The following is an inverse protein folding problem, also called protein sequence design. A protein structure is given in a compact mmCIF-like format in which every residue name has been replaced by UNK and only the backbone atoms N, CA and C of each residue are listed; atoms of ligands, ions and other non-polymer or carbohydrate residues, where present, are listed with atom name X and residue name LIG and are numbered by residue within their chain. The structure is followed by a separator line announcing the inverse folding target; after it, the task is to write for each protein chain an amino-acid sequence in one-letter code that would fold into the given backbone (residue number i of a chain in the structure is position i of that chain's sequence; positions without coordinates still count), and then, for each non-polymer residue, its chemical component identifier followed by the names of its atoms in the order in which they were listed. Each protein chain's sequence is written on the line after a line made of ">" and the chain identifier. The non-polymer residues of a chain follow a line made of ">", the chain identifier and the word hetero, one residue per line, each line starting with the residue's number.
data_IF_243484378194
#
_entry.id   IF_243484378194
#
_cell.length_a   1.000
_cell.length_b   1.000
_cell.length_c   1.000
_cell.angle_alpha   90.00
_cell.angle_beta   90.00
_cell.angle_gamma   90.00
#
_symmetry.space_group_name_H-M   'P 1'
#
loop_
_entity.id
_entity.type
_entity.pdbx_description
1 polymer ?
#
# COMPACT_ATOMS: atom_id res chain seq x y z
N UNK A 1 1.81 -19.48 1.12
CA UNK A 1 3.25 -19.55 2.22
C UNK A 1 3.94 -17.80 2.04
N UNK A 2 3.36 -17.67 3.78
CA UNK A 2 3.24 -16.37 4.11
C UNK A 2 4.75 -16.21 4.75
N UNK A 3 5.50 -15.13 4.39
CA UNK A 3 6.86 -15.21 4.40
C UNK A 3 6.80 -14.37 5.64
N UNK A 4 6.17 -14.50 6.32
CA UNK A 4 6.26 -13.40 7.67
C UNK A 4 7.18 -13.59 8.48
N UNK A 5 7.71 -15.12 8.67
CA UNK A 5 9.56 -15.34 9.53
C UNK A 5 10.46 -14.85 8.86
N UNK A 6 10.36 -14.65 7.25
CA UNK A 6 11.19 -14.06 7.06
C UNK A 6 11.80 -12.16 7.02
N UNK A 7 10.11 -11.71 7.13
CA UNK A 7 10.06 -10.15 7.44
C UNK A 7 10.34 -9.70 8.69
N UNK A 8 9.95 -10.71 9.76
CA UNK A 8 10.20 -10.85 11.08
C UNK A 8 11.91 -11.09 11.07
N UNK A 9 13.03 -11.51 11.11
CA UNK A 9 14.25 -12.11 10.85
C UNK A 9 14.68 -10.81 9.81
N UNK A 10 14.16 -10.17 8.73
CA UNK A 10 14.89 -8.87 8.59
C UNK A 10 14.74 -7.61 9.41
N UNK A 11 13.48 -7.52 9.92
CA UNK A 11 13.44 -6.73 11.36
C UNK A 11 13.92 -6.66 12.50
N UNK A 12 14.44 -7.89 12.92
CA UNK A 12 15.57 -8.18 13.91
C UNK A 12 16.71 -8.10 13.31
N UNK A 13 16.99 -8.29 12.01
CA UNK A 13 18.33 -7.65 11.31
C UNK A 13 18.57 -6.55 11.39
N UNK A 14 17.59 -5.75 11.77
CA UNK A 14 17.97 -4.01 11.71
C UNK A 14 17.13 -3.19 10.48
N UNK A 15 17.33 -4.18 9.72
CA UNK A 15 16.00 -3.19 8.48
C UNK A 15 14.89 -1.97 8.78
N UNK A 16 15.12 -0.75 8.79
CA UNK A 16 14.53 0.17 9.19
C UNK A 16 13.57 0.49 7.95
N UNK A 17 12.52 0.35 8.90
CA UNK A 17 10.78 0.30 8.10
C UNK A 17 10.37 1.84 7.47
N UNK A 18 10.86 2.49 8.16
CA UNK A 18 10.63 4.06 7.91
C UNK A 18 11.82 4.30 6.38
N UNK A 19 13.19 3.89 6.78
CA UNK A 19 13.18 4.06 5.04
C UNK A 19 12.70 3.57 3.68
N UNK A 20 12.28 2.18 4.03
CA UNK A 20 11.68 1.32 3.68
C UNK A 20 10.53 1.70 2.74
N UNK A 21 9.46 2.27 3.81
CA UNK A 21 8.48 2.95 3.59
C UNK A 21 8.08 4.20 2.93
N UNK A 22 7.43 3.93 1.57
CA UNK A 22 7.35 5.44 0.79
C UNK A 22 6.07 5.54 0.09
N UNK A 23 5.15 6.31 -0.69
CA UNK A 23 4.07 6.70 -0.73
C UNK A 23 4.15 5.40 -2.24
N UNK A 24 5.01 4.93 -2.67
CA UNK A 24 4.90 4.25 -3.96
C UNK A 24 5.36 2.93 -3.47
N UNK A 25 5.86 2.56 -2.30
CA UNK A 25 6.03 1.32 -1.61
C UNK A 25 4.66 0.73 -1.17
N UNK A 26 3.91 1.65 -0.46
CA UNK A 26 3.05 1.12 0.22
C UNK A 26 1.51 1.09 -0.82
N UNK A 27 1.16 1.81 -2.14
CA UNK A 27 0.76 1.67 -2.98
C UNK A 27 0.85 0.31 -3.63
N UNK A 28 1.88 0.17 -3.69
CA UNK A 28 2.61 -0.97 -4.36
C UNK A 28 2.11 -2.14 -3.52
N UNK A 29 2.26 -2.45 -2.24
CA UNK A 29 1.61 -3.22 -1.38
C UNK A 29 -0.11 -3.74 -1.01
N UNK A 30 -0.58 -2.60 -1.19
CA UNK A 30 -2.34 -2.65 -1.62
C UNK A 30 -2.42 -2.88 -2.69
N UNK A 31 -1.64 -2.66 -3.85
CA UNK A 31 -1.72 -3.34 -5.42
C UNK A 31 -1.13 -4.63 -6.25
N UNK A 32 -0.50 -5.35 -5.34
CA UNK A 32 0.24 -6.11 -5.25
C UNK A 32 -1.12 -7.39 -5.53
N UNK A 33 -2.16 -7.78 -5.10
CA UNK A 33 -3.07 -8.38 -5.03
C UNK A 33 -3.75 -8.40 -6.70
N UNK A 34 -3.64 -7.00 -7.39
CA UNK A 34 -4.15 -7.15 -8.77
C UNK A 34 -3.19 -7.93 -9.64
N UNK A 35 -1.89 -7.89 -9.59
CA UNK A 35 -0.66 -7.74 -10.10
C UNK A 35 -0.83 -9.69 -10.69
N UNK A 36 -0.84 -10.03 -10.01
CA UNK A 36 -1.41 -11.81 -10.37
C UNK A 36 -2.43 -12.46 -10.85
N UNK A 37 -3.47 -11.37 -11.20
CA UNK A 37 -4.25 -11.62 -12.18
C UNK A 37 -4.27 -11.24 -13.64
N UNK A 38 -2.64 -10.50 -13.86
CA UNK A 38 -2.15 -10.08 -15.23
C UNK A 38 -1.58 -11.00 -16.23
N UNK A 39 -1.11 -12.20 -15.16
CA UNK A 39 -0.33 -13.43 -15.96
C UNK A 39 -0.92 -14.39 -16.67
N UNK A 40 -2.06 -13.75 -17.33
CA UNK A 40 -3.31 -14.59 -17.81
C UNK A 40 -3.25 -15.21 -18.96
N UNK A 41 -1.93 -16.49 -19.20
CA UNK A 41 -2.27 -17.41 -20.03
C UNK A 41 -2.05 -18.62 -19.44
N UNK A 42 -2.24 -18.52 -17.89
CA UNK A 42 -2.73 -20.08 -17.61
C UNK A 42 -3.67 -20.06 -16.36
N UNK A 43 -5.08 -19.18 -16.77
CA UNK A 43 -6.20 -18.93 -16.37
C UNK A 43 -6.59 -20.43 -15.93
N UNK A 44 -6.85 -21.51 -17.20
CA UNK A 44 -7.97 -22.52 -16.90
C UNK A 44 -6.93 -23.97 -15.69
N UNK A 45 -5.55 -23.32 -16.08
CA UNK A 45 -4.61 -24.36 -15.25
C UNK A 45 -4.81 -23.89 -13.33
N UNK A 46 -4.37 -22.95 -13.22
CA UNK A 46 -3.96 -22.43 -11.83
C UNK A 46 -5.20 -22.33 -11.05
N UNK A 47 -6.66 -22.14 -11.75
CA UNK A 47 -8.05 -22.17 -10.90
C UNK A 47 -7.80 -23.20 -9.81
N UNK A 48 -7.02 -24.62 -10.09
CA UNK A 48 -7.10 -25.52 -9.03
C UNK A 48 -6.45 -25.63 -8.70
N UNK A 49 -4.46 -25.41 -8.69
CA UNK A 49 -3.58 -25.15 -7.79
C UNK A 49 -3.39 -23.77 -7.27
N UNK A 50 -4.23 -22.65 -7.27
CA UNK A 50 -4.07 -21.75 -6.73
C UNK A 50 -4.71 -21.68 -5.81
N UNK A 51 -5.76 -22.41 -4.79
CA UNK A 51 -6.41 -21.53 -3.65
C UNK A 51 -5.80 -21.07 -3.00
N UNK A 52 -4.90 -19.83 -3.54
CA UNK A 52 -4.55 -19.15 -1.65
C UNK A 52 -6.05 -18.29 -2.12
N UNK A 53 -6.81 -18.53 -1.14
CA UNK A 53 -7.73 -17.62 -0.52
C UNK A 53 -6.86 -16.11 -0.62
N UNK A 54 -6.04 -15.84 -0.32
CA UNK A 54 -5.76 -14.52 0.32
C UNK A 54 -6.09 -13.63 -0.92
N UNK A 55 -6.19 -14.26 -1.85
CA UNK A 55 -6.06 -12.87 -3.11
C UNK A 55 -7.69 -12.50 -3.45
N UNK A 56 -8.56 -13.07 -2.97
CA UNK A 56 -10.08 -13.16 -3.60
C UNK A 56 -10.83 -11.72 -2.44
N UNK A 57 -9.43 -11.62 -1.26
CA UNK A 57 -10.78 -10.76 -0.17
C UNK A 57 -10.37 -9.42 0.15
N UNK A 58 -9.65 -8.49 -0.71
CA UNK A 58 -9.31 -7.41 -0.24
C UNK A 58 -10.54 -6.70 -0.41
N UNK A 59 -10.64 -5.60 0.68
CA UNK A 59 -11.58 -4.11 0.69
C UNK A 59 -12.14 -3.66 -0.43
N UNK A 60 -11.31 -3.68 -1.68
CA UNK A 60 -11.49 -3.23 -2.85
C UNK A 60 -12.76 -2.44 -3.46
N UNK A 61 -13.69 -4.19 -3.23
CA UNK A 61 -14.83 -3.31 -3.33
C UNK A 61 -15.86 -2.74 -2.59
N UNK A 62 -14.92 -2.43 -1.59
CA UNK A 62 -16.03 -0.97 -0.87
C UNK A 62 -15.69 0.40 -1.57
N UNK A 63 -14.99 0.60 -2.62
CA UNK A 63 -14.80 1.26 -3.67
C UNK A 63 -16.07 1.52 -4.74
N UNK A 64 -17.10 2.04 -3.84
CA UNK A 64 -18.07 2.68 -5.13
C UNK A 64 -18.12 2.87 -6.57
N UNK A 65 -17.77 2.69 -7.63
CA UNK A 65 -17.63 2.88 -9.25
C UNK A 65 -16.26 2.80 -9.55
N UNK A 66 -15.70 1.79 -8.81
CA UNK A 66 -14.19 1.47 -9.62
C UNK A 66 -14.22 0.27 -10.02
N UNK A 67 -13.85 -0.19 -11.11
CA UNK A 67 -13.31 -1.74 -11.27
C UNK A 67 -12.61 -2.58 -10.28
N UNK A 68 -12.93 -3.57 -10.34
CA UNK A 68 -12.25 -4.11 -8.98
C UNK A 68 -10.66 -4.72 -9.57
N UNK A 69 -9.95 -3.83 -10.67
CA UNK A 69 -8.94 -4.08 -11.47
C UNK A 69 -8.08 -2.41 -11.53
N UNK A 70 -8.72 -1.84 -10.93
CA UNK A 70 -8.31 -0.49 -10.92
C UNK A 70 -7.46 0.40 -9.56
N UNK A 71 -6.07 0.39 -10.10
CA UNK A 71 -5.24 0.64 -9.31
C UNK A 71 -5.60 1.58 -7.92
N UNK A 72 -5.66 1.13 -6.71
CA UNK A 72 -5.95 2.25 -5.17
C UNK A 72 -4.79 3.45 -5.05
N UNK A 73 -5.10 3.86 -5.00
CA UNK A 73 -4.85 5.40 -4.59
C UNK A 73 -4.48 5.02 -3.00
N UNK A 74 -3.76 5.92 -2.48
CA UNK A 74 -3.62 6.25 -0.86
C UNK A 74 -4.64 7.16 -0.47
N UNK A 75 -5.50 8.22 -1.20
CA UNK A 75 -7.08 9.03 -0.86
C UNK A 75 -7.79 7.92 -0.91
N UNK A 76 -8.06 7.18 -1.97
CA UNK A 76 -8.86 5.93 -2.03
C UNK A 76 -9.05 5.15 -0.75
N UNK A 77 -8.00 4.54 -0.53
CA UNK A 77 -7.94 3.86 1.03
C UNK A 77 -8.11 4.59 1.75
N UNK A 78 -7.89 5.97 1.94
CA UNK A 78 -8.40 6.57 2.63
C UNK A 78 -9.57 6.70 3.36
N UNK A 79 -10.69 6.55 1.97
CA UNK A 79 -12.13 6.39 1.78
C UNK A 79 -12.16 5.35 2.28
N UNK A 80 -11.59 4.14 1.95
CA UNK A 80 -12.04 2.87 2.65
C UNK A 80 -12.24 2.61 3.77
N UNK A 81 -11.17 3.21 5.00
CA UNK A 81 -10.68 3.16 5.68
C UNK A 81 -11.89 3.91 6.65
N UNK A 82 -12.07 5.27 6.86
CA UNK A 82 -13.33 6.34 7.03
C UNK A 82 -14.41 5.88 6.59
N UNK A 83 -15.23 4.53 5.89
CA UNK A 83 -16.15 4.12 5.90
C UNK A 83 -16.29 3.10 6.93
N UNK A 84 -15.24 1.98 7.02
CA UNK A 84 -14.83 0.83 7.88
C UNK A 84 -15.59 1.45 9.45
N UNK A 85 -14.55 2.43 9.45
CA UNK A 85 -14.47 3.08 10.58
C UNK A 85 -16.00 4.13 11.03
N UNK A 86 -17.15 3.87 10.26
CA UNK A 86 -18.51 4.51 10.29
C UNK A 86 -18.20 6.15 9.96
N UNK A 87 -17.64 6.63 9.19
CA UNK A 87 -17.66 7.96 8.51
C UNK A 87 -17.26 9.14 9.66
N UNK A 88 -17.26 9.10 11.08
CA UNK A 88 -16.85 10.41 11.85
C UNK A 88 -15.31 10.36 12.33
N UNK A 89 -14.68 9.27 12.01
CA UNK A 89 -13.28 9.27 11.42
C UNK A 89 -12.71 9.54 10.56
N UNK A 90 -11.75 10.03 10.29
CA UNK A 90 -11.29 10.83 9.34
C UNK A 90 -9.72 10.56 9.21
N UNK A 91 -9.66 10.01 8.28
CA UNK A 91 -7.88 9.60 8.01
C UNK A 91 -6.85 10.21 7.35
N UNK A 92 -5.84 10.03 7.87
CA UNK A 92 -4.73 11.49 7.23
C UNK A 92 -4.62 11.21 5.78
N UNK A 93 -5.33 10.45 5.19
CA UNK A 93 -4.62 10.29 3.58
C UNK A 93 -6.34 10.69 2.92
N UNK A 94 -7.54 11.02 3.62
CA UNK A 94 -7.52 12.21 2.95
C UNK A 94 -7.73 13.35 3.21
N UNK A 95 -6.87 14.27 4.26
CA UNK A 95 -6.67 15.28 4.76
C UNK A 95 -6.19 16.20 3.73
N UNK A 96 -6.47 17.72 3.52
CA UNK A 96 -6.21 18.40 2.32
C UNK A 96 -4.76 18.60 2.47
N UNK A 97 -3.94 18.36 3.35
CA UNK A 97 -2.25 18.48 3.62
C UNK A 97 -1.92 17.40 3.10
N UNK A 98 -2.32 15.94 3.01
CA UNK A 98 -1.88 14.49 2.69
C UNK A 98 -2.19 14.57 0.87
N UNK A 99 -3.51 15.22 1.02
CA UNK A 99 -3.99 15.44 -0.93
C UNK A 99 -2.90 16.10 -1.47
N UNK A 100 -2.53 17.34 -0.81
CA UNK A 100 -1.72 18.66 -1.74
C UNK A 100 -0.39 17.77 -1.95
N UNK A 101 0.44 16.88 -0.84
CA UNK A 101 1.59 16.65 -0.97
C UNK A 101 1.67 15.13 -2.11
N UNK A 102 0.52 14.75 -1.79
CA UNK A 102 0.45 13.35 -2.41
C UNK A 102 -0.04 13.69 -4.10
N UNK A 103 -0.27 14.92 -4.40
CA UNK A 103 -0.31 15.51 -6.11
C UNK A 103 1.07 15.86 -6.43
N UNK A 104 2.01 16.52 -5.73
CA UNK A 104 3.12 16.85 -6.00
C UNK A 104 4.08 15.99 -6.17
N UNK A 105 3.90 14.87 -5.47
CA UNK A 105 4.61 13.72 -5.56
C UNK A 105 4.57 12.99 -6.71
N UNK A 106 3.29 12.93 -7.06
CA UNK A 106 2.60 12.21 -8.55
C UNK A 106 2.73 12.82 -9.64
N UNK A 107 3.06 14.48 -9.52
CA UNK A 107 3.23 15.30 -11.08
C UNK A 107 4.98 15.14 -11.27
N UNK A 108 5.74 14.86 -9.86
CA UNK A 108 7.18 14.61 -10.15
C UNK A 108 7.57 13.21 -10.47
N UNK A 109 6.71 12.08 -9.68
CA UNK A 109 7.06 11.18 -10.57
C UNK A 109 6.33 10.58 -12.20
N UNK A 110 5.98 11.53 -12.57
CA UNK A 110 5.33 11.48 -13.64
C UNK A 110 6.22 12.37 -15.20
N UNK A 111 6.99 13.34 -14.40
CA UNK A 111 7.96 14.26 -15.01
C UNK A 111 9.30 13.20 -14.81
N UNK A 112 9.79 12.45 -13.75
CA UNK A 112 11.11 11.53 -13.62
C UNK A 112 11.06 10.46 -14.74
N UNK A 113 9.89 10.11 -15.32
CA UNK A 113 9.69 9.16 -16.46
C UNK A 113 9.80 9.78 -17.26
N UNK A 114 9.40 11.01 -17.32
CA UNK A 114 9.78 11.47 -18.93
C UNK A 114 10.60 11.81 -19.15
N UNK A 115 11.27 12.62 -18.13
CA UNK A 115 12.83 13.06 -18.34
C UNK A 115 13.64 12.00 -18.46
N UNK A 116 13.46 10.83 -18.18
CA UNK A 116 14.17 9.46 -18.29
C UNK A 116 14.31 8.96 -19.93
N UNK A 117 12.92 8.99 -20.32
CA UNK A 117 12.73 9.48 -22.01
C UNK A 117 13.45 9.95 -22.75
N UNK A 118 13.56 11.47 -22.27
CA UNK A 118 14.45 12.36 -22.98
C UNK A 118 16.12 12.18 -22.87
N UNK A 119 16.20 11.66 -22.07
CA UNK A 119 17.80 11.18 -22.38
C UNK A 119 18.10 9.75 -23.05
N UNK A 120 17.04 9.11 -23.70
CA UNK A 120 17.36 7.85 -24.07
C UNK A 120 17.12 8.07 -25.39
N UNK A 121 16.56 9.05 -26.00
CA UNK A 121 16.12 9.94 -26.87
C UNK A 121 17.26 10.79 -28.08
N UNK A 122 18.08 11.54 -26.36
CA UNK A 122 18.98 11.88 -27.36
C UNK A 122 20.60 11.31 -27.46
N UNK A 123 20.56 10.53 -26.95
CA UNK A 123 21.59 9.70 -26.54
C UNK A 123 22.02 8.67 -28.17
N UNK A 124 21.45 9.19 -29.31
CA UNK A 124 22.26 8.92 -30.80
C UNK A 124 22.17 9.88 -31.47
N UNK A 125 23.21 11.51 -31.21
CA UNK A 125 24.17 11.49 -32.33
C UNK A 125 25.26 12.83 -31.55
N UNK A 126 26.51 12.43 -31.48
CA UNK A 126 27.69 12.80 -31.23
C UNK A 126 27.97 13.71 -30.19
N UNK A 127 29.28 15.01 -31.01
CA UNK A 127 30.40 14.83 -29.52
C UNK A 127 30.96 16.07 -28.84
N UNK A 128 31.68 15.84 -27.99
CA UNK A 128 32.70 17.11 -27.36
C UNK A 128 32.41 18.50 -27.88
N UNK A 129 31.99 19.22 -26.71
CA UNK A 129 32.60 20.62 -26.72
C UNK A 129 33.29 20.87 -25.18
N UNK A 130 33.69 21.28 -24.31
CA UNK A 130 34.20 21.77 -22.90
C UNK A 130 34.14 23.62 -23.51
N UNK A 131 33.54 24.22 -22.12
CA UNK A 131 33.88 25.20 -21.90
C UNK A 131 33.37 25.75 -20.78
N UNK A 132 33.73 25.46 -19.56
CA UNK A 132 33.14 26.67 -18.07
C UNK A 132 31.96 28.11 -18.54
N UNK A 133 30.97 27.49 -17.82
CA UNK A 133 30.08 28.85 -16.63
C UNK A 133 28.76 28.34 -16.25
N UNK A 134 28.98 28.43 -14.37
CA UNK A 134 27.65 28.74 -13.58
C UNK A 134 26.70 27.92 -13.99
N UNK A 135 26.51 26.26 -13.66
CA UNK A 135 25.40 25.85 -13.24
C UNK A 135 25.24 24.92 -12.28
N UNK A 136 25.99 25.32 -11.34
CA UNK A 136 26.27 24.42 -9.87
C UNK A 136 25.22 24.82 -8.99
N UNK A 137 24.26 25.17 -9.25
CA UNK A 137 22.92 24.62 -7.52
C UNK A 137 21.83 23.64 -8.22
N UNK A 138 21.66 22.32 -8.41
CA UNK A 138 20.71 21.90 -8.75
C UNK A 138 20.02 21.18 -7.45
N UNK A 139 21.11 21.45 -6.33
CA UNK A 139 21.28 20.66 -4.89
C UNK A 139 20.98 21.46 -4.23
N UNK A 140 20.20 22.21 -3.53
CA UNK A 140 19.32 22.54 -2.18
C UNK A 140 18.48 21.16 -2.12
N UNK A 141 18.88 20.18 -2.17
CA UNK A 141 18.23 18.77 -1.74
C UNK A 141 17.26 18.33 -0.71
N UNK A 142 17.45 18.95 0.21
CA UNK A 142 17.29 18.92 1.56
C UNK A 142 16.16 19.03 2.39
N UNK A 143 14.61 20.07 1.31
CA UNK A 143 13.60 19.79 1.65
C UNK A 143 12.75 18.81 1.13
N UNK A 144 12.64 18.14 0.82
CA UNK A 144 11.96 17.52 -0.99
C UNK A 144 11.99 15.78 -0.58
N UNK A 145 12.12 15.59 0.94
CA UNK A 145 11.53 14.55 1.16
C UNK A 145 10.15 14.26 0.70
N UNK A 146 9.49 12.91 0.62
CA UNK A 146 7.75 12.79 0.55
C UNK A 146 7.82 12.52 1.62
N UNK A 147 6.10 12.95 2.26
CA UNK A 147 5.65 13.17 3.36
C UNK A 147 6.11 11.73 4.06
N UNK A 148 7.34 11.95 5.02
CA UNK A 148 7.33 10.42 5.33
C UNK A 148 6.74 10.11 6.60
N UNK A 149 6.05 8.63 6.39
CA UNK A 149 5.60 8.06 6.85
C UNK A 149 6.38 7.98 8.50
N UNK A 150 5.67 8.62 9.38
CA UNK A 150 6.62 9.26 11.09
C UNK A 150 6.42 7.64 11.39
N UNK A 151 5.48 7.29 11.43
CA UNK A 151 4.87 6.21 11.74
C UNK A 151 4.95 4.66 10.98
N UNK A 152 5.77 4.21 10.34
CA UNK A 152 5.54 3.34 8.93
C UNK A 152 4.73 1.75 9.60
N UNK A 153 4.97 1.27 10.83
CA UNK A 153 4.37 0.51 11.29
C UNK A 153 2.89 0.68 11.37
N UNK A 154 2.12 1.66 11.47
CA UNK A 154 0.76 2.48 11.57
C UNK A 154 -0.15 1.91 10.28
N UNK A 155 0.90 2.11 9.03
CA UNK A 155 0.39 2.13 7.71
C UNK A 155 0.25 0.66 7.25
N UNK A 156 1.21 -0.02 7.41
CA UNK A 156 1.62 -1.47 7.52
C UNK A 156 1.21 -2.37 7.93
N UNK A 157 0.45 -2.11 9.23
CA UNK A 157 -0.44 -2.97 9.83
C UNK A 157 -2.22 -2.58 9.19
N UNK A 158 -2.66 -1.17 8.63
CA UNK A 158 -3.53 -1.18 8.47
C UNK A 158 -3.43 -2.07 7.09
N UNK A 159 -2.48 -1.99 6.06
CA UNK A 159 -2.36 -2.44 4.92
C UNK A 159 -2.84 -4.33 5.23
N UNK A 160 -2.04 -4.79 6.14
CA UNK A 160 -2.38 -6.43 6.49
C UNK A 160 -3.40 -6.64 7.06
N UNK A 161 -4.44 -5.65 7.77
CA UNK A 161 -5.86 -5.73 7.86
C UNK A 161 -6.93 -5.70 6.50
N UNK A 162 -6.88 -4.57 6.10
CA UNK A 162 -7.32 -4.16 4.76
C UNK A 162 -7.21 -5.12 3.39
N UNK A 163 -6.46 -6.44 3.53
CA UNK A 163 -5.39 -6.73 2.94
C UNK A 163 -5.44 -8.53 3.32
N UNK A 164 -6.25 -8.73 4.56
CA UNK A 164 -7.11 -10.14 5.84
C UNK A 164 -5.27 -10.90 5.54
N UNK A 165 -4.50 -10.43 5.82
CA UNK A 165 -3.25 -10.95 6.55
C UNK A 165 -2.59 -10.79 7.86
N UNK A 166 -3.70 -12.07 9.07
CA UNK A 166 -3.38 -11.82 10.35
C UNK A 166 -2.06 -11.82 10.93
N UNK A 167 -1.84 -12.89 10.41
CA UNK A 167 -0.10 -12.83 10.92
C UNK A 167 1.22 -11.78 10.72
N UNK A 168 0.97 -11.56 9.56
CA UNK A 168 1.61 -10.39 8.78
C UNK A 168 0.84 -8.79 9.73
N UNK A 169 -0.51 -9.07 9.91
CA UNK A 169 -1.09 -7.75 11.08
C UNK A 169 -0.04 -8.01 11.97
N UNK A 170 0.22 -9.26 12.73
CA UNK A 170 0.68 -9.86 14.37
C UNK A 170 1.98 -9.03 14.31
N UNK A 171 2.45 -9.24 13.14
CA UNK A 171 4.07 -8.71 13.01
C UNK A 171 4.28 -7.47 13.02
N UNK A 172 3.57 -6.71 12.46
CA UNK A 172 3.45 -5.39 12.39
C UNK A 172 3.28 -4.56 14.09
N UNK A 173 1.91 -5.64 14.41
CA UNK A 173 2.08 -4.70 15.75
C UNK A 173 2.58 -4.87 16.97
N UNK A 174 3.92 -6.12 16.38
CA UNK A 174 4.66 -6.10 17.50
C UNK A 174 5.90 -5.48 17.18
N UNK A 175 6.01 -4.92 16.07
CA UNK A 175 7.02 -4.03 15.99
C UNK A 175 7.05 -2.63 16.46
N UNK A 176 6.20 -2.05 15.81
CA UNK A 176 5.31 -0.40 16.26
C UNK A 176 5.10 -0.29 17.39
N UNK A 177 5.40 1.27 17.61
CA UNK A 177 4.58 1.89 18.73
C UNK A 177 2.91 1.69 19.36
N UNK A 178 2.45 2.11 20.43
CA UNK A 178 1.22 1.93 21.08
C UNK A 178 0.35 0.73 20.13
N UNK A 179 1.09 -0.73 20.78
CA UNK A 179 0.17 -1.44 20.61
C UNK A 179 -0.97 -1.43 20.86
N UNK A 180 -1.54 -0.97 21.61
CA UNK A 180 -2.86 -0.96 22.54
C UNK A 180 -4.23 -0.29 21.56
N UNK A 181 -3.79 0.86 21.48
CA UNK A 181 -4.73 1.56 20.32
C UNK A 181 -4.57 0.77 18.90
N UNK A 182 -3.51 0.11 18.59
CA UNK A 182 -3.15 -0.20 17.11
C UNK A 182 -4.14 -1.89 16.80
N UNK A 183 -3.91 -2.75 18.28
CA UNK A 183 -4.91 -3.64 18.45
C UNK A 183 -6.38 -3.11 18.47
N UNK A 184 -6.98 -2.39 18.79
CA UNK A 184 -8.30 -1.28 18.83
C UNK A 184 -8.74 -1.00 17.13
N UNK A 185 -7.94 -0.64 16.65
CA UNK A 185 -8.24 0.03 15.11
C UNK A 185 -8.19 -1.44 14.40
N UNK A 186 -7.26 -2.36 14.98
CA UNK A 186 -7.54 -3.50 13.87
C UNK A 186 -8.38 -4.28 13.80
N UNK A 187 -8.68 -4.74 15.59
CA UNK A 187 -10.13 -5.39 15.89
C UNK A 187 -11.74 -4.98 15.38
N UNK A 188 -11.70 -3.27 15.21
CA UNK A 188 -12.82 -2.48 14.52
C UNK A 188 -13.17 -2.78 13.25
N UNK A 189 -11.65 -2.92 12.73
CA UNK A 189 -11.54 -2.74 11.02
C UNK A 189 -11.77 -4.50 10.76
N UNK A 190 -11.33 -5.13 11.26
CA UNK A 190 -11.89 -6.39 11.25
C UNK A 190 -13.90 -6.95 11.21
N UNK A 191 -13.98 -6.49 12.80
CA UNK A 191 -15.10 -6.75 12.74
C UNK A 191 -16.04 -5.93 11.88
N UNK A 192 -15.61 -4.74 11.11
CA UNK A 192 -16.50 -3.76 10.03
C UNK A 192 -16.25 -4.79 8.73
N UNK A 193 -15.07 -5.37 8.47
CA UNK A 193 -14.97 -6.38 7.11
C UNK A 193 -15.94 -7.53 6.84
N UNK A 194 -15.85 -8.39 8.52
CA UNK A 194 -16.46 -9.57 8.70
C UNK A 194 -18.10 -8.88 8.07
N UNK A 195 -19.07 -7.88 9.04
CA UNK A 195 -20.09 -7.64 8.90
C UNK A 195 -20.47 -7.92 7.30
N UNK A 196 -19.66 -7.16 6.81
CA UNK A 196 -19.70 -6.37 5.59
C UNK A 196 -19.89 -7.97 4.58
N UNK A 197 -18.97 -9.20 5.32
CA UNK A 197 -18.97 -10.03 4.67
C UNK A 197 -20.13 -11.16 4.71
N UNK A 198 -20.47 -10.75 6.14
CA UNK A 198 -21.67 -11.14 6.17
C UNK A 198 -23.24 -11.18 5.21
N UNK A 199 -23.14 -9.65 5.37
CA UNK A 199 -24.54 -9.26 4.16
C UNK A 199 -24.09 -9.48 2.85
N UNK A 200 -22.97 -10.21 2.14
CA UNK A 200 -23.14 -11.16 1.23
C UNK A 200 -23.46 -12.81 1.54
N UNK A 201 -24.35 -13.49 1.38
CA UNK A 201 -24.51 -14.58 1.30
C UNK A 201 -23.54 -15.61 0.72
N UNK A 202 -22.27 -15.24 -0.17
CA UNK A 202 -21.58 -15.55 -0.52
C UNK A 202 -20.21 -16.34 0.21
N UNK A 203 -20.23 -15.19 1.15
CA UNK A 203 -18.75 -14.96 2.23
C UNK A 203 -19.31 -14.87 3.69
N UNK A 204 -20.32 -15.92 4.27
CA UNK A 204 -20.45 -16.20 5.59
C UNK A 204 -19.67 -16.99 6.12
N UNK A 205 -18.20 -17.84 5.65
CA UNK A 205 -17.31 -18.40 5.68
C UNK A 205 -16.22 -17.88 6.11
N UNK A 206 -16.06 -16.27 5.04
CA UNK A 206 -14.50 -15.45 5.31
C UNK A 206 -15.32 -14.34 6.92
N UNK A 207 -16.32 -14.72 6.93
CA UNK A 207 -16.67 -13.37 8.00
C UNK A 207 -16.57 -14.05 9.31
N UNK A 208 -17.12 -15.18 9.39
CA UNK A 208 -16.43 -16.43 10.66
C UNK A 208 -14.72 -16.16 10.88
N UNK A 209 -14.06 -16.54 9.84
CA UNK A 209 -12.61 -16.81 10.07
C UNK A 209 -12.04 -15.21 10.11
N UNK A 210 -12.73 -14.17 9.95
CA UNK A 210 -12.53 -12.55 10.67
C UNK A 210 -12.72 -12.62 11.67
N UNK A 211 -13.71 -13.16 12.20
CA UNK A 211 -13.85 -13.09 13.90
C UNK A 211 -12.95 -13.58 14.48
N UNK A 212 -12.57 -14.61 14.24
CA UNK A 212 -11.24 -15.33 14.89
C UNK A 212 -10.23 -14.45 14.89
N UNK A 213 -9.97 -13.91 13.88
CA UNK A 213 -8.80 -12.83 14.23
C UNK A 213 -8.98 -11.45 15.09
N UNK A 214 -10.19 -11.55 15.64
CA UNK A 214 -10.54 -10.44 16.70
C UNK A 214 -10.01 -10.69 17.99
N UNK A 215 -10.59 -12.07 18.18
CA UNK A 215 -10.02 -12.57 19.40
C UNK A 215 -8.57 -12.87 19.78
#
# INVERSE_FOLDING_TARGET
>A
MNRVDFVECLLENGVSMKNFLTIATLEQLYNLVSSVKISGELKAHAHYLFQDDDAQHSVRFLVEHTSPTAYLTLPDIGMIIEKLMGNAYKHYYTSRVFKNNYEKFRKKAQLSRLSSFHIRLVSKTSPKRRKSADWCNPMSCEDDAPPDFAYPFNDLILWAVLTRRPEMARCMWLHGEDAMAKSLVAARLYKAIARIAEEDYLEVEVAQKLREYCE
#
